data_IF_672860142958
#
_entry.id   IF_672860142958
#
_cell.length_a   1.000
_cell.length_b   1.000
_cell.length_c   1.000
_cell.angle_alpha   90.00
_cell.angle_beta   90.00
_cell.angle_gamma   90.00
#
_symmetry.space_group_name_H-M   'P 1'
#
loop_
_entity.id
_entity.type
_entity.pdbx_description
1 polymer ?
#
# COMPACT_ATOMS: atom_id res chain seq x y z
N UNK A 1 -11.72 6.98 34.60
CA UNK A 1 -12.00 6.66 33.90
C UNK A 1 -11.21 7.23 32.91
N UNK A 2 -10.21 6.44 32.14
CA UNK A 2 -9.47 7.24 30.99
C UNK A 2 -9.28 5.66 30.16
N UNK A 3 -10.60 6.27 29.41
CA UNK A 3 -10.52 5.20 28.24
C UNK A 3 -9.55 5.23 26.79
N UNK A 4 -8.26 5.18 27.13
CA UNK A 4 -7.35 4.97 25.90
C UNK A 4 -8.03 4.54 24.98
N UNK A 5 -8.75 5.34 24.14
CA UNK A 5 -8.94 5.01 22.62
C UNK A 5 -7.75 5.03 22.22
N UNK A 6 -7.55 3.11 22.11
CA UNK A 6 -6.40 3.03 21.72
C UNK A 6 -6.78 3.04 19.66
N UNK A 7 -6.17 4.28 19.35
CA UNK A 7 -6.14 4.28 18.26
C UNK A 7 -4.95 3.83 17.35
N UNK A 8 -5.63 2.84 16.43
CA UNK A 8 -4.83 1.72 15.79
C UNK A 8 -4.42 3.04 14.64
N UNK A 9 -2.85 3.46 15.21
CA UNK A 9 -2.21 4.08 14.25
C UNK A 9 -0.89 3.38 13.00
N UNK A 10 -1.59 2.64 12.06
CA UNK A 10 -0.07 1.61 11.56
C UNK A 10 1.26 2.53 11.10
N UNK A 11 1.40 3.47 11.63
CA UNK A 11 2.69 4.12 11.90
C UNK A 11 3.42 4.78 12.64
N UNK A 12 4.74 4.94 12.37
CA UNK A 12 5.75 5.47 13.66
C UNK A 12 5.17 6.95 14.03
N UNK A 13 4.77 7.15 15.16
CA UNK A 13 4.18 8.64 15.52
C UNK A 13 5.36 9.72 15.60
N UNK A 14 6.81 9.04 16.41
CA UNK A 14 7.94 9.67 16.40
C UNK A 14 8.45 10.17 15.12
N UNK A 15 8.08 9.49 14.04
CA UNK A 15 8.67 9.68 12.89
C UNK A 15 7.55 10.67 12.05
N UNK A 16 6.99 10.83 12.49
CA UNK A 16 5.66 12.17 11.58
C UNK A 16 5.87 13.77 11.77
N UNK A 17 5.80 14.53 10.91
CA UNK A 17 5.93 15.48 11.10
C UNK A 17 5.20 16.67 12.22
N UNK A 18 5.28 16.91 13.08
CA UNK A 18 4.62 18.18 13.95
C UNK A 18 3.16 18.64 13.22
N UNK A 19 2.79 18.80 11.88
CA UNK A 19 1.57 19.11 11.32
C UNK A 19 1.11 17.90 10.77
N UNK A 20 1.26 16.64 10.96
CA UNK A 20 0.74 16.01 10.40
C UNK A 20 -0.27 15.43 10.97
N UNK A 21 -1.49 14.94 10.33
CA UNK A 21 -3.05 14.98 10.56
C UNK A 21 -2.64 13.61 11.13
N UNK A 22 -1.78 12.52 10.90
CA UNK A 22 -1.93 11.22 11.09
C UNK A 22 -1.47 11.59 13.44
N UNK A 23 -1.20 12.36 13.44
CA UNK A 23 -0.98 13.01 14.92
C UNK A 23 -1.93 12.83 15.39
N UNK A 24 -3.34 13.24 15.24
CA UNK A 24 -4.34 13.32 15.82
C UNK A 24 -5.36 12.60 15.36
N UNK A 25 -5.66 11.86 13.94
CA UNK A 25 -6.17 11.58 13.24
C UNK A 25 -6.07 9.75 12.86
N UNK A 26 -7.15 9.47 12.80
CA UNK A 26 -6.53 7.63 12.69
C UNK A 26 -6.76 7.02 10.90
N UNK A 27 -6.44 6.43 10.86
CA UNK A 27 -6.47 5.54 9.43
C UNK A 27 -7.64 6.20 9.01
N UNK A 28 -8.17 6.30 7.06
CA UNK A 28 -8.95 6.84 6.79
C UNK A 28 -9.78 7.85 7.11
N UNK A 29 -9.17 8.96 8.34
CA UNK A 29 -9.69 9.56 8.49
C UNK A 29 -9.36 11.48 8.02
N UNK A 30 -7.95 11.19 7.46
CA UNK A 30 -7.57 12.10 6.14
C UNK A 30 -7.20 11.42 4.77
N UNK A 31 -6.78 12.24 3.74
CA UNK A 31 -6.40 11.89 3.06
C UNK A 31 -4.77 11.97 2.76
N UNK A 32 -3.94 11.04 1.86
CA UNK A 32 -2.55 11.22 1.64
C UNK A 32 -2.67 11.95 -0.32
N UNK A 33 -1.86 12.86 0.12
CA UNK A 33 -1.44 13.36 -1.38
C UNK A 33 -0.16 13.29 -2.35
N UNK A 34 -0.05 13.01 -2.72
CA UNK A 34 1.61 13.02 -3.36
C UNK A 34 2.33 14.35 -3.66
N UNK A 35 2.46 15.04 -2.36
CA UNK A 35 3.90 15.86 -1.85
C UNK A 35 2.61 17.68 -1.64
N UNK A 36 3.12 18.38 -1.53
CA UNK A 36 2.25 19.84 -0.96
C UNK A 36 2.03 20.35 -2.30
N UNK A 37 0.69 20.80 -2.58
CA UNK A 37 -0.32 21.57 -3.90
C UNK A 37 -1.21 22.04 -3.36
N UNK A 38 -1.31 23.10 -4.23
CA UNK A 38 -2.62 24.27 -4.07
C UNK A 38 -3.77 23.76 -3.50
N UNK A 39 -3.80 22.73 -3.70
CA UNK A 39 -5.33 21.52 -3.12
C UNK A 39 -5.31 21.64 -1.88
N UNK A 40 -3.89 21.47 -0.81
CA UNK A 40 -4.11 21.29 0.35
C UNK A 40 -3.10 22.83 1.07
N UNK A 41 -3.90 23.45 2.29
CA UNK A 41 -3.53 24.39 2.29
C UNK A 41 -3.31 24.34 4.28
N UNK A 42 -2.45 25.09 4.42
CA UNK A 42 -1.76 24.66 6.19
C UNK A 42 -3.13 25.89 6.97
N UNK A 43 -4.02 25.40 7.83
CA UNK A 43 -4.89 25.41 8.85
C UNK A 43 -4.49 26.07 10.08
N UNK A 44 -4.15 26.85 10.19
CA UNK A 44 -3.50 27.35 11.69
C UNK A 44 -4.46 26.67 13.15
N UNK A 45 -5.78 27.24 12.40
CA UNK A 45 -6.39 26.74 13.63
C UNK A 45 -6.24 25.39 14.20
N UNK A 46 -6.49 24.40 13.19
CA UNK A 46 -6.10 23.12 13.44
C UNK A 46 -4.60 22.43 13.42
N UNK A 47 -3.84 23.12 12.75
CA UNK A 47 -2.42 22.45 12.97
C UNK A 47 -1.86 21.30 11.84
N UNK A 48 -2.78 21.39 11.04
CA UNK A 48 -2.47 20.43 9.86
C UNK A 48 -2.69 21.21 8.63
N UNK A 49 -2.76 20.47 7.07
CA UNK A 49 -3.06 21.10 5.76
C UNK A 49 -4.44 20.22 6.45
N UNK A 50 -5.32 21.48 5.18
CA UNK A 50 -6.44 20.84 4.90
C UNK A 50 -6.36 21.01 3.26
N UNK A 51 -7.66 19.96 2.83
CA UNK A 51 -8.05 20.20 1.09
C UNK A 51 -9.06 21.26 1.40
N UNK A 52 -8.56 22.05 0.22
CA UNK A 52 -9.32 23.57 -0.05
C UNK A 52 -10.99 23.33 0.07
N UNK A 53 -11.10 22.48 -1.14
CA UNK A 53 -12.84 22.12 -1.27
C UNK A 53 -13.09 21.59 -0.73
N UNK A 54 -13.15 20.05 0.00
CA UNK A 54 -13.64 19.78 1.37
C UNK A 54 -13.17 19.37 2.30
N UNK A 55 -12.55 20.26 2.86
CA UNK A 55 -11.77 20.39 4.30
C UNK A 55 -11.05 19.12 5.24
N UNK A 56 -11.27 18.24 4.21
CA UNK A 56 -10.64 17.19 5.36
C UNK A 56 -9.04 17.09 5.02
N UNK A 57 -8.78 16.66 6.27
CA UNK A 57 -6.99 16.83 6.97
C UNK A 57 -6.41 16.25 6.01
N UNK A 58 -5.21 16.59 5.72
CA UNK A 58 -4.34 16.13 4.32
C UNK A 58 -2.87 16.09 4.63
N UNK A 59 -2.49 14.30 4.33
CA UNK A 59 -0.60 14.16 4.48
C UNK A 59 -0.20 14.44 3.20
N UNK A 60 0.75 15.27 3.38
CA UNK A 60 1.19 15.58 1.75
C UNK A 60 2.97 14.53 1.76
N UNK A 61 3.02 13.75 2.56
CA UNK A 61 4.46 13.10 3.08
C UNK A 61 3.88 11.62 2.96
N UNK A 62 3.66 11.10 2.10
CA UNK A 62 3.42 9.56 1.56
C UNK A 62 4.29 8.54 2.17
N UNK A 63 5.62 8.82 2.67
CA UNK A 63 6.65 8.37 3.39
C UNK A 63 6.26 8.06 4.48
N UNK A 64 6.03 9.05 5.31
CA UNK A 64 5.94 9.34 6.96
C UNK A 64 4.71 8.11 7.34
N UNK A 65 3.89 8.22 6.45
CA UNK A 65 2.88 7.57 6.80
C UNK A 65 2.87 6.00 6.43
N UNK A 66 3.40 5.85 5.86
CA UNK A 66 3.99 4.48 4.89
C UNK A 66 2.91 3.60 3.98
N UNK A 67 1.84 4.57 3.50
CA UNK A 67 0.99 4.18 2.59
C UNK A 67 0.73 5.48 1.33
N UNK A 68 0.23 4.75 0.11
CA UNK A 68 0.20 5.43 -1.09
C UNK A 68 -0.56 6.61 -0.84
N UNK A 69 -0.69 7.88 -2.20
CA UNK A 69 -1.44 8.25 -2.38
C UNK A 69 -2.34 8.19 -2.56
N UNK A 70 -3.81 8.42 -1.56
CA UNK A 70 -5.09 8.15 -1.65
C UNK A 70 -6.47 9.28 -0.79
N UNK A 71 -7.03 9.20 -1.44
CA UNK A 71 -8.85 9.88 -0.66
C UNK A 71 -9.33 9.07 -0.23
N UNK A 72 -8.79 8.25 0.86
CA UNK A 72 -9.20 8.02 2.12
C UNK A 72 -10.41 8.57 2.81
N UNK A 73 -10.59 9.58 3.03
CA UNK A 73 -11.39 10.59 3.76
C UNK A 73 -12.59 11.44 3.57
N UNK A 74 -12.55 11.44 2.20
CA UNK A 74 -12.66 12.55 1.16
C UNK A 74 -13.54 11.56 0.02
N UNK A 75 -13.10 10.87 -0.80
CA UNK A 75 -13.97 9.90 -1.14
C UNK A 75 -14.26 8.38 -0.90
N UNK A 76 -13.86 8.23 0.88
CA UNK A 76 -13.72 6.66 1.07
C UNK A 76 -13.44 5.75 0.67
N UNK A 77 -12.00 5.94 0.44
CA UNK A 77 -11.11 4.98 -0.71
C UNK A 77 -10.86 4.10 0.64
N UNK A 78 -10.78 2.73 0.26
CA UNK A 78 -10.45 1.63 1.03
C UNK A 78 -8.63 2.03 1.47
N UNK A 79 -8.72 1.92 2.67
CA UNK A 79 -6.92 2.13 3.51
C UNK A 79 -5.98 0.76 2.56
N UNK A 80 -5.35 0.56 2.21
CA UNK A 80 -4.47 -0.31 1.43
C UNK A 80 -4.09 -1.69 1.92
N UNK A 81 -4.30 -1.46 3.67
CA UNK A 81 -4.25 -2.85 3.85
C UNK A 81 -5.65 -3.72 4.13
N UNK A 82 -6.85 -2.95 3.96
CA UNK A 82 -8.12 -3.29 3.44
C UNK A 82 -8.91 -3.28 1.83
N UNK A 83 -7.43 -3.15 0.95
CA UNK A 83 -7.45 -3.63 -0.24
C UNK A 83 -7.38 -4.84 -0.49
N UNK A 84 -8.52 -5.75 -0.56
CA UNK A 84 -8.60 -6.75 -0.79
C UNK A 84 -7.89 -7.33 -1.73
N UNK A 85 -6.50 -8.31 -1.24
CA UNK A 85 -5.30 -8.32 -2.16
C UNK A 85 -5.69 -9.07 -3.20
N UNK A 86 -6.89 -9.72 -3.19
CA UNK A 86 -7.29 -10.25 -4.73
C UNK A 86 -7.71 -11.93 -4.09
N UNK A 87 -7.97 -12.86 -4.96
CA UNK A 87 -8.04 -14.13 -4.94
C UNK A 87 -6.35 -14.59 -4.72
N UNK A 88 -6.60 -15.66 -3.48
CA UNK A 88 -5.12 -16.03 -3.76
C UNK A 88 -4.57 -17.02 -4.62
N UNK A 89 -3.04 -16.70 -4.95
CA UNK A 89 -2.98 -18.21 -6.15
C UNK A 89 -3.41 -19.34 -5.79
N UNK A 90 -3.61 -19.73 -7.35
CA UNK A 90 -4.43 -21.16 -7.60
C UNK A 90 -2.80 -21.77 -8.02
N UNK A 91 -2.96 -23.04 -8.05
CA UNK A 91 -1.88 -23.88 -8.25
C UNK A 91 -0.84 -23.32 -9.77
N UNK A 92 0.36 -23.48 -10.18
CA UNK A 92 1.08 -23.52 -11.05
C UNK A 92 -0.02 -23.72 -12.24
N UNK A 93 -0.04 -22.37 -13.40
CA UNK A 93 -0.82 -22.47 -14.36
C UNK A 93 -0.51 -23.42 -15.34
N UNK A 94 -1.56 -23.60 -16.39
CA UNK A 94 -0.65 -24.39 -17.13
C UNK A 94 -0.81 -23.79 -18.21
N UNK A 95 -1.05 -22.43 -19.08
CA UNK A 95 -0.69 -21.70 -20.02
C UNK A 95 0.34 -20.35 -19.50
N UNK A 96 1.62 -20.16 -20.58
CA UNK A 96 2.81 -19.56 -19.94
C UNK A 96 2.20 -17.55 -19.78
N UNK A 97 0.91 -17.26 -20.59
CA UNK A 97 0.57 -15.89 -20.33
C UNK A 97 -0.11 -15.50 -18.96
N UNK A 98 -0.60 -16.78 -17.89
CA UNK A 98 -1.13 -16.73 -16.66
C UNK A 98 -0.31 -16.63 -15.52
N UNK A 99 1.61 -17.00 -15.99
CA UNK A 99 2.52 -17.16 -15.32
C UNK A 99 2.85 -15.85 -14.43
N UNK A 100 2.82 -14.55 -15.20
CA UNK A 100 3.27 -13.54 -14.52
C UNK A 100 1.84 -13.10 -13.52
N UNK A 101 0.76 -13.38 -14.20
CA UNK A 101 -0.27 -12.92 -12.87
C UNK A 101 0.03 -13.99 -11.84
N UNK A 102 -0.01 -14.87 -11.89
CA UNK A 102 0.46 -16.02 -10.82
C UNK A 102 1.18 -15.44 -9.65
N UNK A 103 2.70 -15.03 -10.46
CA UNK A 103 3.76 -14.95 -9.62
C UNK A 103 3.32 -13.20 -9.04
N UNK A 104 2.45 -12.44 -9.81
CA UNK A 104 2.54 -11.69 -8.77
C UNK A 104 1.35 -11.48 -7.75
N UNK A 105 0.18 -12.68 -7.59
CA UNK A 105 -0.17 -13.25 -6.46
C UNK A 105 0.30 -14.16 -5.59
N UNK A 106 1.28 -14.32 -6.14
CA UNK A 106 2.25 -15.36 -4.95
C UNK A 106 3.00 -14.02 -4.06
N UNK A 107 3.27 -12.97 -4.37
CA UNK A 107 3.98 -11.71 -3.97
C UNK A 107 3.06 -10.77 -3.35
N UNK A 108 2.02 -10.63 -3.75
CA UNK A 108 0.57 -10.29 -2.78
C UNK A 108 0.92 -10.86 -1.16
N UNK A 109 0.44 -12.05 -1.70
CA UNK A 109 0.02 -12.52 -0.82
C UNK A 109 1.17 -13.46 0.53
N UNK A 110 2.54 -13.13 -0.15
CA UNK A 110 3.63 -13.26 1.02
C UNK A 110 3.70 -12.41 2.08
N UNK A 111 4.17 -12.69 3.43
CA UNK A 111 4.41 -11.88 4.04
C UNK A 111 5.66 -11.29 3.65
N UNK A 112 6.49 -10.04 3.89
CA UNK A 112 7.34 -9.11 3.90
C UNK A 112 8.71 -9.56 3.87
N UNK A 113 8.76 -10.44 4.70
CA UNK A 113 10.37 -11.44 5.32
C UNK A 113 10.14 -12.84 4.76
N UNK A 114 8.94 -13.09 3.37
CA UNK A 114 9.08 -14.35 2.99
C UNK A 114 9.04 -13.78 1.67
N UNK A 115 8.69 -12.72 0.76
CA UNK A 115 9.05 -12.48 -0.59
C UNK A 115 9.54 -13.43 -1.58
N UNK A 116 11.24 -13.21 -0.64
CA UNK A 116 12.49 -14.12 -1.83
C UNK A 116 12.10 -15.61 -1.73
N UNK A 117 11.47 -15.95 -0.54
CA UNK A 117 11.16 -17.95 -0.61
C UNK A 117 10.59 -18.01 -1.78
N UNK A 118 9.34 -17.23 -1.42
CA UNK A 118 8.01 -17.83 -2.38
C UNK A 118 8.41 -17.42 -3.94
N UNK A 119 9.22 -16.53 -4.16
CA UNK A 119 9.81 -16.12 -5.56
C UNK A 119 10.65 -17.32 -5.66
N UNK A 120 11.52 -18.00 -5.14
CA UNK A 120 12.26 -18.97 -5.45
C UNK A 120 11.48 -20.00 -5.72
N UNK A 121 10.47 -20.55 -4.71
CA UNK A 121 9.64 -21.60 -4.93
C UNK A 121 9.21 -21.59 -5.84
N UNK A 122 8.33 -20.42 -6.60
CA UNK A 122 7.53 -20.10 -7.92
C UNK A 122 8.30 -20.58 -8.88
N UNK A 123 9.94 -19.71 -9.01
CA UNK A 123 10.52 -19.76 -9.92
C UNK A 123 11.05 -21.70 -10.44
N UNK A 124 11.31 -22.16 -9.04
CA UNK A 124 11.64 -23.61 -9.36
C UNK A 124 9.93 -24.82 -9.46
N UNK A 125 9.07 -24.38 -9.09
CA UNK A 125 8.05 -24.81 -9.56
C UNK A 125 7.98 -24.32 -11.74
N UNK A 126 7.90 -23.50 -11.73
CA UNK A 126 7.53 -22.90 -12.86
C UNK A 126 8.65 -23.48 -14.16
N UNK A 127 10.26 -23.42 -13.96
CA UNK A 127 11.15 -23.80 -14.42
C UNK A 127 11.02 -25.19 -14.72
N UNK A 128 10.07 -26.08 -14.34
CA UNK A 128 9.98 -27.51 -14.45
C UNK A 128 8.71 -27.38 -15.83
N UNK A 129 8.16 -26.37 -15.98
CA UNK A 129 6.86 -26.25 -17.37
C UNK A 129 7.32 -25.58 -18.61
N UNK A 130 8.06 -24.50 -18.17
CA UNK A 130 8.04 -22.98 -18.80
C UNK A 130 9.53 -22.93 -19.14
N UNK A 131 9.50 -22.62 -20.77
CA UNK A 131 11.21 -22.05 -20.79
C UNK A 131 11.59 -21.03 -20.03
N UNK A 132 12.67 -20.85 -19.80
CA UNK A 132 13.36 -20.11 -18.96
C UNK A 132 13.17 -18.41 -18.79
N UNK A 133 13.20 -18.18 -20.44
CA UNK A 133 12.88 -16.61 -20.88
C UNK A 133 11.07 -15.78 -20.00
N UNK A 134 10.52 -16.93 -20.15
CA UNK A 134 8.79 -16.64 -19.88
C UNK A 134 9.19 -16.95 -18.71
N UNK A 135 9.49 -17.74 -17.77
CA UNK A 135 9.38 -17.46 -16.34
C UNK A 135 10.24 -16.38 -15.50
N UNK A 136 11.77 -15.75 -16.35
CA UNK A 136 12.33 -14.45 -16.29
C UNK A 136 11.09 -13.50 -16.26
N UNK A 137 10.88 -13.19 -17.75
CA UNK A 137 9.65 -12.23 -17.81
C UNK A 137 8.35 -12.16 -16.89
N UNK A 138 7.78 -13.45 -16.24
CA UNK A 138 7.04 -13.36 -15.56
C UNK A 138 7.57 -12.94 -14.02
N UNK A 139 8.83 -12.93 -13.57
CA UNK A 139 9.27 -12.47 -12.36
C UNK A 139 9.43 -11.24 -12.42
N UNK A 140 9.88 -10.73 -13.38
CA UNK A 140 10.18 -9.04 -13.55
C UNK A 140 8.66 -8.06 -13.39
N UNK A 141 7.74 -9.11 -14.05
CA UNK A 141 5.85 -8.43 -14.29
C UNK A 141 6.03 -8.40 -12.64
N UNK A 142 5.61 -9.87 -12.16
CA UNK A 142 5.36 -9.89 -10.12
C UNK A 142 6.29 -8.82 -9.68
N UNK A 143 7.88 -8.51 -9.58
CA UNK A 143 8.31 -7.87 -8.69
C UNK A 143 7.98 -6.07 -9.01
N UNK A 144 7.53 -5.77 -10.35
CA UNK A 144 7.27 -4.07 -11.13
C UNK A 144 5.90 -4.10 -10.24
N UNK A 145 4.51 -5.07 -10.31
CA UNK A 145 3.81 -4.83 -9.89
C UNK A 145 3.96 -4.82 -8.31
N UNK A 146 4.77 -4.78 -7.34
CA UNK A 146 5.03 -5.17 -5.85
C UNK A 146 5.53 -4.17 -5.65
N UNK A 147 6.57 -2.89 -6.06
CA UNK A 147 6.60 -1.73 -5.58
C UNK A 147 5.76 -0.73 -6.53
#
# INVERSE_FOLDING_TARGET
>A
MSGDNDIDRPWDEDALCSVCPGQVHDRGRFDIADGPGPGSRYDTSRGYRCDVMTGVPVCVHPDKIGYSPGRYASAGEPWPAEASVGPAPGPLPEQAEELAGWMSALVRHADPGQVDRVLTEAEQAAASRFPAEVVVDALRAALAAAG
#
